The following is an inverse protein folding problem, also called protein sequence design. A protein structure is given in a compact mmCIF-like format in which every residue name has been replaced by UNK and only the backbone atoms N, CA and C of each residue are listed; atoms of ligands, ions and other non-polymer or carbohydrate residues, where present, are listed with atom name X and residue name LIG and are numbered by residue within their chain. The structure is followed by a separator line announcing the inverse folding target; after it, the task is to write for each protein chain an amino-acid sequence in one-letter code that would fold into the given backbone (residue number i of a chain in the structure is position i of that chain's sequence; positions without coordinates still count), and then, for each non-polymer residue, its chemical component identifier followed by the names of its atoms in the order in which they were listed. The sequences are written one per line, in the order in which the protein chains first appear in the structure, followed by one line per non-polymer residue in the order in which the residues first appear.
data_IF_576531165162
#
_entry.id   IF_576531165162
#
_cell.length_a   1.000
_cell.length_b   1.000
_cell.length_c   1.000
_cell.angle_alpha   90.00
_cell.angle_beta   90.00
_cell.angle_gamma   90.00
#
_symmetry.space_group_name_H-M   'P 1'
#
loop_
_entity.id
_entity.type
_entity.pdbx_description
1 polymer ?
#
# COMPACT_ATOMS: atom_id res chain seq x y z
N UNK A 1 24.29 -4.54 -0.04
CA UNK A 1 23.19 -4.22 1.25
C UNK A 1 22.80 -5.80 1.61
N UNK A 2 22.01 -6.33 1.31
CA UNK A 2 21.39 -7.71 1.98
C UNK A 2 22.61 -8.93 2.49
N UNK A 3 23.84 -8.66 1.24
CA UNK A 3 24.58 -9.88 2.27
C UNK A 3 25.20 -8.79 4.05
N UNK A 4 25.24 -8.05 3.79
CA UNK A 4 25.67 -6.99 5.08
C UNK A 4 24.82 -7.28 5.93
N UNK A 5 23.49 -7.56 5.96
CA UNK A 5 22.40 -7.77 6.69
C UNK A 5 22.30 -9.34 7.21
N UNK A 6 22.94 -10.09 6.45
CA UNK A 6 22.39 -11.81 6.52
C UNK A 6 24.09 -11.73 7.91
N UNK A 7 24.83 -11.11 7.20
CA UNK A 7 25.99 -11.05 8.21
C UNK A 7 26.03 -10.94 9.06
N UNK A 8 25.27 -9.82 9.57
CA UNK A 8 25.34 -9.26 10.72
C UNK A 8 24.04 -9.94 12.02
N UNK A 9 23.10 -10.35 11.10
CA UNK A 9 22.33 -11.30 11.38
C UNK A 9 22.99 -12.96 12.18
N UNK A 10 23.52 -12.80 11.40
CA UNK A 10 24.57 -14.20 12.12
C UNK A 10 25.35 -13.86 12.94
N UNK A 11 25.97 -12.82 13.20
CA UNK A 11 26.95 -12.35 14.27
C UNK A 11 26.15 -12.46 15.21
N UNK A 12 25.05 -11.57 15.40
CA UNK A 12 24.20 -11.53 16.57
C UNK A 12 22.91 -12.74 16.61
N UNK A 13 23.73 -13.94 16.52
CA UNK A 13 22.72 -15.00 16.50
C UNK A 13 22.22 -15.24 17.68
N UNK A 14 23.18 -15.16 18.61
CA UNK A 14 22.67 -15.70 20.31
C UNK A 14 21.72 -14.62 20.69
N UNK A 15 21.47 -13.37 20.41
CA UNK A 15 20.73 -12.78 21.13
C UNK A 15 19.55 -12.62 20.34
N UNK A 16 18.21 -12.10 21.08
CA UNK A 16 17.34 -11.59 20.34
C UNK A 16 17.18 -10.27 19.35
N UNK A 17 17.26 -10.97 17.88
CA UNK A 17 16.96 -10.00 17.09
C UNK A 17 15.69 -9.61 16.56
N UNK A 18 15.98 -8.32 16.11
CA UNK A 18 14.26 -7.47 15.43
C UNK A 18 15.08 -6.92 14.66
N UNK A 19 14.73 -7.01 13.06
CA UNK A 19 14.86 -6.40 11.80
C UNK A 19 13.53 -4.92 11.34
N UNK A 20 13.94 -3.64 11.54
CA UNK A 20 12.89 -3.09 11.04
C UNK A 20 13.05 -2.29 9.53
N UNK A 21 11.76 -2.64 8.91
CA UNK A 21 12.46 -1.98 7.54
C UNK A 21 11.30 -0.79 7.42
N UNK A 22 12.26 0.73 6.98
CA UNK A 22 10.48 1.96 7.09
C UNK A 22 10.58 1.51 5.27
N UNK A 23 11.73 1.32 4.52
CA UNK A 23 11.46 1.96 2.59
C UNK A 23 10.57 0.36 2.26
N UNK A 24 10.26 0.84 1.14
CA UNK A 24 9.07 -0.09 1.00
C UNK A 24 9.55 -1.24 0.26
N UNK A 25 10.59 -0.96 -1.05
CA UNK A 25 11.79 -1.76 -2.19
C UNK A 25 12.91 -2.54 -0.60
N UNK A 26 12.82 -2.96 0.11
CA UNK A 26 13.33 -3.53 1.26
C UNK A 26 12.79 -4.14 1.84
N UNK A 27 11.06 -3.80 1.75
CA UNK A 27 10.35 -4.91 2.48
C UNK A 27 10.58 -6.50 2.75
N UNK A 28 10.29 -7.22 1.42
CA UNK A 28 10.19 -8.22 0.93
C UNK A 28 11.78 -8.60 1.24
N UNK A 29 12.21 -8.37 0.84
CA UNK A 29 13.82 -8.70 1.00
C UNK A 29 14.26 -8.85 2.46
N UNK A 30 13.73 -8.13 2.97
CA UNK A 30 13.85 -8.03 4.57
C UNK A 30 13.36 -9.18 5.55
N UNK A 31 11.90 -9.54 4.34
CA UNK A 31 10.94 -10.40 4.92
C UNK A 31 11.37 -11.95 5.12
N UNK A 32 12.57 -12.27 4.11
CA UNK A 32 13.12 -13.26 3.33
C UNK A 32 14.18 -13.44 4.18
N UNK A 33 14.80 -12.92 4.76
CA UNK A 33 16.33 -12.78 5.83
C UNK A 33 15.27 -13.13 7.01
N UNK A 34 14.51 -12.58 7.51
CA UNK A 34 13.68 -13.31 8.68
C UNK A 34 13.14 -14.04 8.65
N UNK A 35 12.86 -14.94 7.35
CA UNK A 35 12.54 -16.48 7.27
C UNK A 35 13.71 -17.15 7.48
N UNK A 36 14.39 -16.68 6.57
CA UNK A 36 15.78 -17.50 7.01
C UNK A 36 16.67 -18.07 7.95
N UNK A 37 16.12 -16.87 8.54
CA UNK A 37 17.29 -16.42 9.86
C UNK A 37 16.50 -16.91 11.58
N UNK A 38 14.91 -17.51 11.25
CA UNK A 38 14.34 -17.37 11.92
C UNK A 38 14.13 -16.39 13.16
N UNK A 39 13.95 -15.48 12.44
CA UNK A 39 13.64 -13.80 13.23
C UNK A 39 12.08 -13.67 13.45
N UNK A 40 11.77 -13.13 14.40
CA UNK A 40 10.05 -12.58 14.11
C UNK A 40 10.22 -11.80 13.41
N UNK A 41 8.92 -11.77 13.12
CA UNK A 41 8.41 -10.67 11.94
C UNK A 41 7.65 -10.85 10.89
N UNK A 42 7.33 -10.21 9.78
CA UNK A 42 6.43 -10.15 8.37
C UNK A 42 7.19 -10.87 7.56
N UNK A 43 6.18 -12.08 7.13
CA UNK A 43 7.06 -13.30 6.59
C UNK A 43 6.60 -12.60 4.51
N UNK A 44 8.07 -13.58 3.90
CA UNK A 44 7.11 -13.08 2.22
C UNK A 44 5.94 -13.19 1.75
N UNK A 45 5.68 -14.34 2.59
CA UNK A 45 3.80 -14.16 2.02
C UNK A 45 3.10 -13.26 2.65
N UNK A 46 3.26 -12.60 3.97
CA UNK A 46 2.55 -11.73 4.32
C UNK A 46 2.62 -10.00 3.71
N UNK A 47 4.20 -9.98 3.19
CA UNK A 47 3.94 -8.65 2.42
C UNK A 47 3.58 -8.53 1.03
N UNK A 48 3.66 -10.07 0.80
CA UNK A 48 2.47 -10.36 -0.70
C UNK A 48 1.07 -10.00 -0.97
N UNK A 49 0.81 -10.64 0.51
CA UNK A 49 -0.73 -10.51 0.63
C UNK A 49 -0.99 -9.20 1.12
N UNK A 50 -0.32 -8.34 1.93
CA UNK A 50 -0.73 -6.85 2.39
C UNK A 50 -0.23 -5.65 1.27
N UNK A 51 0.77 -6.07 0.43
CA UNK A 51 1.52 -5.23 -0.99
C UNK A 51 0.77 -5.29 -2.44
N UNK A 52 0.67 -6.43 -2.50
CA UNK A 52 -0.01 -6.56 -3.85
C UNK A 52 -1.24 -6.82 -3.88
N UNK A 53 -1.29 -5.68 -4.28
CA UNK A 53 -3.30 -5.40 -4.98
C UNK A 53 -4.10 -6.01 -5.06
N UNK A 54 -3.70 -7.04 -6.15
CA UNK A 54 -4.51 -8.61 -6.03
C UNK A 54 -4.86 -9.79 -5.35
N UNK A 55 -3.72 -9.99 -4.49
CA UNK A 55 -4.09 -10.45 -3.40
C UNK A 55 -4.79 -9.62 -2.12
N UNK A 56 -4.61 -8.62 -1.78
CA UNK A 56 -5.08 -7.74 -0.68
C UNK A 56 -6.93 -7.88 -1.41
N UNK A 57 -6.76 -7.84 -2.65
CA UNK A 57 -8.23 -7.12 -3.05
C UNK A 57 -8.86 -8.66 -2.93
N UNK A 58 -8.33 -9.64 -2.86
CA UNK A 58 -9.05 -11.16 -3.39
C UNK A 58 -9.45 -11.58 -2.01
N UNK A 59 -8.57 -11.22 -0.80
CA UNK A 59 -8.54 -11.69 0.77
C UNK A 59 -9.80 -10.54 0.80
N UNK A 60 -9.70 -9.27 0.73
CA UNK A 60 -11.01 -8.30 1.02
C UNK A 60 -11.79 -8.84 0.17
N UNK A 61 -11.92 -9.15 -0.64
CA UNK A 61 -13.59 -9.59 -1.07
C UNK A 61 -14.18 -11.14 -0.44
N UNK A 62 -13.19 -11.59 0.25
CA UNK A 62 -13.55 -12.96 0.87
C UNK A 62 -14.03 -12.53 1.75
N UNK A 63 -13.60 -11.36 2.45
CA UNK A 63 -13.93 -10.82 3.84
C UNK A 63 -15.36 -10.13 3.63
N UNK A 64 -16.07 -9.93 2.80
CA UNK A 64 -16.93 -8.87 2.40
C UNK A 64 -16.83 -7.64 3.18
N UNK A 65 -15.44 -7.22 2.32
CA UNK A 65 -15.05 -5.59 2.21
C UNK A 65 -15.26 -5.27 0.35
N UNK A 66 -15.50 -3.92 0.42
CA UNK A 66 -16.19 -3.03 -0.76
C UNK A 66 -14.51 -3.24 -0.87
N UNK A 67 -14.23 -3.09 -2.89
CA UNK A 67 -13.16 -3.36 -3.72
C UNK A 67 -13.33 -2.41 -4.62
N UNK A 68 -12.63 -1.33 -4.97
CA UNK A 68 -12.77 -1.39 -6.82
C UNK A 68 -12.70 -2.30 -7.32
N UNK A 69 -13.48 -1.91 -8.58
CA UNK A 69 -13.82 -2.93 -9.54
C UNK A 69 -12.51 -2.65 -10.88
N UNK A 70 -12.23 -3.75 -11.46
CA UNK A 70 -11.18 -3.17 -12.28
C UNK A 70 -11.22 -4.63 -13.09
N UNK A 71 -10.37 -4.03 -14.18
CA UNK A 71 -10.64 -4.89 -15.28
C UNK A 71 -8.34 -5.62 -15.42
N UNK A 72 -8.21 -6.16 -16.16
CA UNK A 72 -7.20 -6.45 -16.26
C UNK A 72 -7.24 -6.91 -18.00
N UNK A 73 -5.53 -6.26 -18.19
CA UNK A 73 -5.24 -6.29 -19.81
C UNK A 73 -3.87 -6.80 -19.89
N UNK A 74 -3.73 -7.27 -21.00
CA UNK A 74 -2.15 -7.71 -21.45
C UNK A 74 -1.75 -7.32 -22.58
N UNK A 75 -0.87 -7.70 -23.06
CA UNK A 75 0.13 -7.30 -24.31
C UNK A 75 0.59 -8.65 -24.31
N UNK A 76 0.39 -9.59 -25.98
CA UNK A 76 0.83 -10.61 -25.98
C UNK A 76 1.14 -10.65 -27.55
N UNK A 77 3.06 -10.98 -26.98
CA UNK A 77 3.33 -11.20 -28.47
C UNK A 77 4.36 -12.56 -29.13
N UNK A 78 3.97 -13.34 -27.83
CA UNK A 78 4.38 -14.76 -28.34
C UNK A 78 3.18 -16.05 -28.13
N UNK A 79 3.44 -17.26 -29.13
CA UNK A 79 2.93 -18.16 -28.73
C UNK A 79 2.97 -18.97 -28.00
N UNK A 80 3.20 -18.67 -26.98
CA UNK A 80 3.21 -19.97 -25.47
C UNK A 80 2.18 -19.47 -23.83
N UNK A 81 1.86 -20.17 -24.46
CA UNK A 81 0.65 -20.46 -23.05
C UNK A 81 1.42 -20.75 -22.33
N UNK A 82 1.59 -20.18 -21.09
CA UNK A 82 1.78 -20.68 -19.89
C UNK A 82 0.86 -19.65 -18.80
N UNK A 83 0.18 -19.97 -19.12
CA UNK A 83 -0.95 -19.06 -18.02
C UNK A 83 -1.21 -20.21 -16.42
N UNK A 84 -0.85 -19.38 -15.84
CA UNK A 84 -0.94 -19.99 -14.54
C UNK A 84 -2.15 -19.36 -13.60
N UNK A 85 -3.48 -19.99 -14.00
CA UNK A 85 -4.58 -19.44 -13.62
C UNK A 85 -4.84 -18.43 -12.50
N UNK A 86 -5.11 -17.44 -13.67
CA UNK A 86 -5.64 -16.06 -13.10
C UNK A 86 -7.03 -16.04 -13.52
N UNK A 87 -8.08 -16.47 -12.89
CA UNK A 87 -9.66 -16.23 -12.95
C UNK A 87 -9.99 -14.96 -12.98
N UNK A 88 -9.46 -13.99 -14.04
CA UNK A 88 -10.23 -12.90 -13.95
C UNK A 88 -9.65 -12.55 -15.69
N UNK A 89 -10.24 -11.87 -16.65
CA UNK A 89 -10.47 -12.11 -17.77
C UNK A 89 -9.61 -10.71 -18.34
N UNK A 90 -8.28 -11.45 -18.79
CA UNK A 90 -7.49 -10.85 -19.34
C UNK A 90 -8.04 -10.17 -20.90
N UNK A 91 -7.78 -9.13 -21.40
CA UNK A 91 -8.07 -9.09 -22.88
C UNK A 91 -6.72 -8.53 -23.48
N UNK A 92 -6.45 -9.26 -24.46
CA UNK A 92 -5.12 -8.80 -25.70
C UNK A 92 -5.32 -7.34 -25.56
N UNK A 93 -4.29 -6.17 -25.69
CA UNK A 93 -4.15 -4.86 -26.42
C UNK A 93 -4.56 -4.90 -27.85
N UNK A 94 -4.11 -6.34 -28.15
CA UNK A 94 -4.20 -6.15 -30.26
C UNK A 94 -5.96 -6.85 -30.02
N UNK A 95 -6.79 -6.84 -29.63
CA UNK A 95 -8.19 -6.97 -29.25
C UNK A 95 -8.89 -6.11 -30.10
N UNK A 96 -10.03 -5.91 -30.70
CA UNK A 96 -10.80 -4.82 -31.45
C UNK A 96 -11.02 -3.82 -30.14
N UNK A 97 -10.59 -2.44 -30.41
CA UNK A 97 -10.89 -1.12 -29.44
C UNK A 97 -12.31 -1.53 -29.04
N UNK A 98 -13.00 -1.81 -29.69
CA UNK A 98 -14.87 -2.35 -29.28
C UNK A 98 -14.83 -3.12 -28.15
N UNK A 99 -13.95 -4.24 -27.88
CA UNK A 99 -13.99 -4.66 -26.64
C UNK A 99 -14.05 -4.23 -25.23
N UNK A 100 -12.68 -3.73 -25.45
CA UNK A 100 -12.54 -2.74 -24.46
C UNK A 100 -13.49 -1.53 -23.72
N UNK A 101 -14.30 -1.38 -24.80
CA UNK A 101 -14.89 0.45 -24.66
C UNK A 101 -16.37 -1.07 -23.73
N UNK A 102 -16.65 -2.18 -24.37
CA UNK A 102 -17.78 -2.93 -24.10
C UNK A 102 -17.53 -3.41 -22.73
N UNK A 103 -16.31 -3.66 -22.32
CA UNK A 103 -16.08 -4.20 -21.01
C UNK A 103 -15.53 -3.34 -19.95
N UNK A 104 -15.25 -1.83 -19.92
CA UNK A 104 -15.77 -0.40 -19.31
C UNK A 104 -16.91 -0.47 -19.13
N UNK A 105 -17.72 -0.27 -20.01
CA UNK A 105 -19.37 -0.03 -19.94
C UNK A 105 -20.36 -1.39 -18.95
N UNK A 106 -19.90 -2.55 -19.32
CA UNK A 106 -20.06 -3.54 -18.70
C UNK A 106 -19.88 -4.32 -17.22
N UNK A 107 -18.76 -3.99 -17.00
CA UNK A 107 -17.73 -4.23 -15.93
C UNK A 107 -17.57 -3.53 -15.03
N UNK A 108 -17.42 -1.79 -15.68
CA UNK A 108 -16.80 -0.49 -14.67
C UNK A 108 -17.62 0.01 -14.54
N UNK A 109 -19.51 -0.04 -14.94
CA UNK A 109 -20.41 0.91 -15.24
C UNK A 109 -20.02 2.03 -16.23
N UNK A 110 -19.05 2.17 -17.16
CA UNK A 110 -18.73 3.23 -17.66
C UNK A 110 -17.29 4.44 -17.41
N UNK A 111 -17.44 5.56 -17.85
CA UNK A 111 -16.36 6.28 -17.72
C UNK A 111 -16.70 7.48 -16.37
N UNK A 112 -15.50 7.89 -15.98
CA UNK A 112 -14.78 8.03 -16.19
C UNK A 112 -13.44 6.74 -15.71
N UNK A 113 -12.66 6.09 -15.98
CA UNK A 113 -11.64 5.58 -15.62
C UNK A 113 -10.05 5.28 -15.25
N UNK A 114 -9.76 4.60 -14.69
CA UNK A 114 -8.28 5.12 -14.71
C UNK A 114 -7.47 4.09 -15.22
N UNK A 115 -6.03 3.84 -16.02
CA UNK A 115 -5.37 3.15 -16.45
C UNK A 115 -3.93 3.24 -15.77
N UNK A 116 -3.34 1.97 -15.35
CA UNK A 116 -2.18 1.83 -14.78
C UNK A 116 -1.70 0.70 -15.22
N UNK A 117 -0.46 0.64 -15.67
CA UNK A 117 0.72 -0.39 -16.08
C UNK A 117 1.14 -1.11 -15.03
N UNK A 118 1.08 -2.88 -14.69
CA UNK A 118 1.30 -3.68 -14.08
C UNK A 118 2.86 -3.68 -13.89
N UNK A 119 3.58 -3.20 -14.82
CA UNK A 119 5.01 -3.10 -14.91
C UNK A 119 5.62 -2.09 -13.65
N UNK A 120 5.42 -1.93 -12.46
CA UNK A 120 5.84 -1.09 -11.60
C UNK A 120 7.66 -1.69 -11.61
N UNK A 121 8.55 -0.88 -12.72
CA UNK A 121 9.94 -1.06 -12.62
C UNK A 121 10.32 -0.29 -11.44
N UNK A 122 11.05 -0.69 -10.60
CA UNK A 122 11.14 -0.19 -9.54
C UNK A 122 12.22 1.39 -9.94
N UNK A 123 12.14 2.23 -8.76
CA UNK A 123 12.47 3.55 -9.19
C UNK A 123 11.28 4.50 -10.11
N UNK A 124 10.56 3.77 -11.15
CA UNK A 124 9.64 4.62 -11.98
C UNK A 124 8.51 4.83 -11.56
N UNK A 125 8.21 6.11 -11.57
CA UNK A 125 6.55 6.89 -11.44
C UNK A 125 6.04 5.99 -12.12
N UNK A 126 4.79 4.97 -11.02
CA UNK A 126 3.59 4.53 -11.87
C UNK A 126 2.65 5.59 -12.80
N UNK A 127 2.80 5.13 -13.60
CA UNK A 127 1.67 6.13 -14.58
C UNK A 127 0.46 5.97 -14.67
N UNK A 128 -0.22 6.53 -13.57
CA UNK A 128 -1.31 6.43 -13.91
C UNK A 128 -2.56 7.36 -15.05
N UNK A 129 -3.38 7.12 -15.87
CA UNK A 129 -3.90 7.92 -16.86
C UNK A 129 -5.15 7.90 -16.08
N UNK A 130 -5.65 8.78 -16.49
CA UNK A 130 -7.34 8.94 -16.41
C UNK A 130 -7.97 9.22 -17.68
N UNK A 131 -8.85 8.77 -17.71
CA UNK A 131 -9.71 8.47 -19.42
C UNK A 131 -10.81 8.55 -18.57
N UNK A 132 -11.87 9.77 -19.35
CA UNK A 132 -12.79 10.59 -19.23
C UNK A 132 -14.11 9.70 -20.27
N UNK A 133 -13.98 9.51 -21.25
CA UNK A 133 -14.97 9.33 -22.15
C UNK A 133 -14.58 8.21 -22.92
N UNK A 134 -14.88 7.32 -24.26
CA UNK A 134 -15.05 6.38 -25.32
C UNK A 134 -13.76 6.71 -26.21
N UNK A 135 -13.66 8.10 -26.54
CA UNK A 135 -12.84 8.87 -27.90
C UNK A 135 -11.17 8.92 -27.03
N UNK A 136 -11.34 9.64 -26.22
CA UNK A 136 -10.04 9.62 -25.40
C UNK A 136 -9.36 8.04 -25.04
N UNK A 137 -10.34 6.89 -24.30
CA UNK A 137 -9.92 5.68 -24.29
C UNK A 137 -9.37 4.71 -25.73
N UNK A 138 -10.03 5.61 -27.00
CA UNK A 138 -9.90 4.88 -28.37
C UNK A 138 -8.41 5.50 -28.91
N UNK A 139 -8.21 6.98 -28.80
CA UNK A 139 -7.09 8.07 -28.47
C UNK A 139 -5.91 6.94 -28.01
N UNK A 140 -5.99 6.88 -26.78
CA UNK A 140 -4.99 6.14 -25.92
C UNK A 140 -4.86 4.97 -26.46
N UNK A 141 -5.48 3.84 -26.41
CA UNK A 141 -5.23 2.47 -26.95
C UNK A 141 -4.21 2.46 -28.65
N UNK A 142 -5.03 3.72 -29.44
CA UNK A 142 -4.12 3.64 -30.73
C UNK A 142 -2.66 4.43 -30.39
N UNK A 143 -2.60 5.78 -29.91
CA UNK A 143 -1.41 6.19 -29.57
C UNK A 143 -0.48 5.07 -28.85
N UNK A 144 -0.93 4.04 -27.72
CA UNK A 144 -0.06 3.00 -27.34
C UNK A 144 0.24 1.93 -28.56
N UNK A 145 -0.40 1.18 -28.82
CA UNK A 145 -0.41 0.58 -30.50
C UNK A 145 0.95 1.03 -31.23
N UNK A 146 0.74 2.66 -31.63
CA UNK A 146 2.12 3.21 -32.68
C UNK A 146 2.85 3.11 -32.08
N UNK A 147 2.80 3.68 -30.50
CA UNK A 147 4.33 4.02 -29.90
C UNK A 147 5.24 2.93 -29.14
N UNK A 148 4.40 1.56 -28.76
CA UNK A 148 4.88 0.26 -27.87
C UNK A 148 5.35 -0.86 -28.49
N UNK A 149 5.46 -0.75 -29.96
CA UNK A 149 5.43 -2.13 -30.48
C UNK A 149 6.53 -3.36 -29.93
N UNK A 150 7.42 -2.84 -28.82
CA UNK A 150 8.07 -3.83 -28.65
C UNK A 150 8.72 -4.73 -27.44
N UNK A 151 7.25 -4.41 -26.37
CA UNK A 151 7.55 -5.17 -25.00
C UNK A 151 5.83 -5.61 -25.08
N UNK A 152 5.62 -6.59 -24.44
CA UNK A 152 4.62 -8.01 -23.49
C UNK A 152 4.12 -6.45 -22.41
N UNK A 153 3.24 -5.86 -21.96
CA UNK A 153 2.55 -5.28 -21.50
C UNK A 153 1.05 -5.31 -20.57
N UNK A 154 1.21 -5.17 -19.77
CA UNK A 154 -0.35 -5.24 -18.59
C UNK A 154 -0.61 -4.19 -18.16
N UNK A 155 -1.43 -3.96 -18.56
CA UNK A 155 -2.52 -3.26 -17.74
C UNK A 155 -4.01 -3.21 -17.08
N UNK A 156 -3.66 -2.27 -16.14
CA UNK A 156 -5.32 -2.37 -14.82
C UNK A 156 -5.73 -1.10 -15.45
N UNK A 157 -7.21 -1.33 -15.88
CA UNK A 157 -8.30 -0.15 -16.33
C UNK A 157 -8.92 -0.64 -14.38
N UNK A 158 -9.43 0.96 -14.02
CA UNK A 158 -10.03 0.74 -12.37
C UNK A 158 -11.36 2.09 -12.60
N UNK A 159 -12.09 1.50 -11.95
CA UNK A 159 -13.34 2.48 -11.99
C UNK A 159 -13.02 3.88 -11.07
N UNK A 160 -13.16 4.84 -11.64
CA UNK A 160 -12.61 6.19 -10.88
C UNK A 160 -13.84 6.72 -9.59
N UNK A 161 -13.76 6.38 -8.46
CA UNK A 161 -14.62 6.91 -7.53
C UNK A 161 -14.59 8.49 -7.61
N UNK A 162 -15.82 8.73 -7.35
CA UNK A 162 -15.97 10.38 -7.26
C UNK A 162 -17.27 10.74 -6.33
N UNK A 163 -17.31 11.78 -5.50
CA UNK A 163 -18.44 12.26 -4.93
C UNK A 163 -18.06 11.81 -3.35
N UNK A 164 -16.37 12.18 -2.84
CA UNK A 164 -16.14 11.61 -1.79
C UNK A 164 -14.62 11.94 -1.46
N UNK A 165 -14.30 11.28 -0.17
CA UNK A 165 -13.15 11.19 0.29
C UNK A 165 -12.17 10.18 0.01
N UNK A 166 -10.51 10.74 -0.50
CA UNK A 166 -9.78 9.68 -0.36
C UNK A 166 -8.95 10.06 1.14
N UNK A 167 -8.45 8.67 1.43
CA UNK A 167 -8.07 8.74 2.53
C UNK A 167 -6.81 8.20 2.73
N UNK A 168 -6.01 7.61 3.80
CA UNK A 168 -5.29 6.54 4.19
C UNK A 168 -5.34 6.79 5.89
N UNK A 169 -5.58 5.82 6.15
CA UNK A 169 -5.47 5.32 7.87
C UNK A 169 -4.37 4.65 8.71
N UNK A 170 -3.80 4.94 9.59
CA UNK A 170 -2.31 4.43 10.12
C UNK A 170 -3.29 3.05 11.00
N UNK A 171 -2.61 2.10 10.96
CA UNK A 171 -2.89 1.21 12.17
C UNK A 171 -1.58 0.59 12.68
N UNK A 172 -1.84 -0.09 13.86
CA UNK A 172 -0.88 -0.88 14.52
C UNK A 172 -1.80 -2.33 15.14
N UNK A 173 -1.24 -2.77 15.75
CA UNK A 173 -1.29 -4.12 16.45
C UNK A 173 -2.21 -3.27 17.82
N UNK A 174 -1.64 -2.56 18.42
CA UNK A 174 -1.91 -1.58 19.33
C UNK A 174 -3.52 -1.16 19.01
N UNK A 175 -3.73 -0.93 17.73
CA UNK A 175 -5.07 -0.44 17.49
C UNK A 175 -5.11 0.58 16.17
N UNK A 176 -6.17 1.50 15.77
CA UNK A 176 -6.11 2.47 14.72
C UNK A 176 -5.71 3.58 15.43
N UNK A 177 -4.82 4.61 14.70
CA UNK A 177 -4.18 5.30 15.09
C UNK A 177 -4.45 6.60 14.59
N UNK A 178 -4.57 7.04 13.29
CA UNK A 178 -5.67 8.25 12.90
C UNK A 178 -5.58 8.17 11.35
N UNK A 179 -6.39 9.15 10.79
CA UNK A 179 -6.51 8.90 9.21
C UNK A 179 -6.24 10.57 8.79
N UNK A 180 -5.10 10.33 7.58
CA UNK A 180 -5.01 11.35 6.75
C UNK A 180 -6.07 11.43 5.63
N UNK A 181 -6.78 12.30 5.64
CA UNK A 181 -7.94 12.64 4.49
C UNK A 181 -7.98 13.88 3.65
N UNK A 182 -7.84 13.60 1.97
CA UNK A 182 -8.30 14.46 1.48
C UNK A 182 -9.61 15.66 1.52
N UNK A 183 -8.82 16.71 1.65
CA UNK A 183 -10.54 17.91 1.90
C UNK A 183 -10.72 18.23 -0.01
N UNK A 184 -11.98 18.00 -0.26
CA UNK A 184 -13.15 18.34 -0.89
C UNK A 184 -13.38 17.03 -1.83
N UNK A 185 -14.67 16.80 -1.95
CA UNK A 185 -15.27 15.62 -2.81
C UNK A 185 -15.79 16.16 -3.78
N UNK A 186 -15.35 16.90 -4.51
CA UNK A 186 -15.62 17.26 -5.67
C UNK A 186 -15.05 17.09 -7.10
N UNK A 187 -14.02 15.97 -6.83
CA UNK A 187 -13.10 15.52 -7.86
C UNK A 187 -11.89 14.63 -7.40
N UNK A 188 -11.08 14.39 -8.25
CA UNK A 188 -10.23 13.30 -7.76
C UNK A 188 -8.95 14.18 -7.28
N UNK A 189 -7.58 13.53 -6.84
CA UNK A 189 -6.56 13.96 -6.84
C UNK A 189 -5.85 14.67 -8.36
N UNK A 190 -6.00 13.31 -9.30
CA UNK A 190 -5.89 13.66 -10.86
C UNK A 190 -6.38 14.99 -11.48
N UNK A 191 -7.43 15.19 -10.73
CA UNK A 191 -8.43 16.29 -11.85
C UNK A 191 -8.05 17.24 -10.98
N UNK A 192 -7.71 17.58 -9.96
CA UNK A 192 -7.24 18.71 -9.02
C UNK A 192 -5.96 19.13 -9.60
N UNK A 193 -5.02 17.94 -9.83
CA UNK A 193 -3.22 18.17 -10.75
C UNK A 193 -3.07 18.80 -11.84
N UNK A 194 -4.22 17.77 -12.49
CA UNK A 194 -4.52 18.05 -13.83
C UNK A 194 -5.10 20.10 -14.39
N UNK A 195 -6.03 20.19 -13.47
CA UNK A 195 -6.66 21.18 -13.62
C UNK A 195 -6.15 22.25 -12.67
N UNK A 196 -5.05 21.61 -12.39
CA UNK A 196 -3.91 23.32 -11.62
C UNK A 196 -4.68 23.89 -10.49
N UNK A 197 -6.02 23.00 -9.70
CA UNK A 197 -6.64 23.38 -8.58
C UNK A 197 -6.27 22.94 -6.98
N UNK A 198 -6.36 23.80 -6.29
CA UNK A 198 -5.78 23.71 -4.86
C UNK A 198 -6.32 22.19 -4.31
N UNK A 199 -5.48 21.87 -3.81
CA UNK A 199 -5.82 20.44 -2.91
C UNK A 199 -5.53 20.57 -1.50
N UNK A 200 -5.79 19.95 -0.88
CA UNK A 200 -5.76 19.87 0.62
C UNK A 200 -5.43 18.40 1.37
N UNK A 201 -4.65 17.99 2.52
CA UNK A 201 -5.06 17.02 3.47
C UNK A 201 -4.58 17.25 4.78
N UNK A 202 -5.68 16.62 5.24
CA UNK A 202 -5.92 16.97 6.79
C UNK A 202 -6.09 15.62 7.38
N UNK A 203 -4.93 15.75 8.77
CA UNK A 203 -4.99 14.68 9.72
C UNK A 203 -5.92 14.75 10.76
N UNK A 204 -6.35 13.49 11.06
CA UNK A 204 -7.76 13.89 11.78
C UNK A 204 -7.36 12.42 12.73
N UNK A 205 -7.34 12.63 13.99
CA UNK A 205 -7.18 12.30 15.04
C UNK A 205 -8.16 10.83 15.06
N UNK A 206 -8.05 9.88 15.98
CA UNK A 206 -9.10 8.72 16.04
C UNK A 206 -10.56 9.19 16.12
N UNK A 207 -10.97 10.75 17.08
CA UNK A 207 -12.28 10.97 17.23
C UNK A 207 -12.68 11.74 16.12
N UNK A 208 -11.59 12.55 15.96
CA UNK A 208 -11.91 13.24 14.64
C UNK A 208 -12.65 12.43 13.18
N UNK A 209 -11.82 11.14 12.94
CA UNK A 209 -12.08 10.04 12.44
C UNK A 209 -13.42 9.67 12.23
N UNK A 210 -14.20 9.47 13.69
CA UNK A 210 -15.63 8.85 13.98
C UNK A 210 -16.45 10.07 13.77
N UNK A 211 -16.06 11.25 13.84
CA UNK A 211 -17.06 12.46 13.64
C UNK A 211 -17.11 12.96 12.71
N UNK A 212 -15.83 12.98 11.59
CA UNK A 212 -16.31 13.68 10.07
C UNK A 212 -15.80 12.40 8.89
N UNK A 213 -15.75 10.93 9.65
CA UNK A 213 -15.52 9.95 8.02
C UNK A 213 -16.45 8.54 9.08
N UNK A 214 -17.62 9.06 9.46
CA UNK A 214 -18.45 7.77 10.78
C UNK A 214 -18.35 6.63 9.77
N UNK A 215 -17.56 5.45 10.38
CA UNK A 215 -17.69 4.01 9.81
C UNK A 215 -16.02 3.81 9.35
N UNK A 216 -15.09 4.99 9.00
CA UNK A 216 -13.82 4.62 8.79
C UNK A 216 -13.20 3.84 9.43
N UNK A 217 -13.29 3.81 11.16
CA UNK A 217 -12.61 2.96 12.23
C UNK A 217 -12.86 1.85 11.61
N UNK A 218 -14.04 1.29 12.17
CA UNK A 218 -14.66 -0.27 12.12
C UNK A 218 -14.23 -0.74 10.56
N UNK A 219 -14.21 0.04 9.81
CA UNK A 219 -13.81 -0.42 8.51
C UNK A 219 -12.63 -0.81 8.09
N UNK A 220 -11.73 0.15 8.91
CA UNK A 220 -9.81 -0.39 9.54
C UNK A 220 -9.70 -1.22 9.99
N UNK A 221 -10.48 -1.81 11.50
CA UNK A 221 -10.38 -2.61 12.12
C UNK A 221 -10.66 -3.41 11.16
N UNK A 222 -11.88 -4.02 10.36
CA UNK A 222 -12.32 -4.93 9.78
C UNK A 222 -11.12 -5.53 8.67
N UNK A 223 -10.40 -4.46 7.83
CA UNK A 223 -9.57 -5.02 7.03
C UNK A 223 -8.45 -5.23 7.51
N UNK A 224 -7.83 -4.75 8.84
CA UNK A 224 -6.66 -5.02 9.30
C UNK A 224 -7.12 -6.89 9.63
N UNK A 225 -8.05 -6.56 10.50
CA UNK A 225 -8.65 -8.37 10.93
C UNK A 225 -8.46 -9.44 9.47
N UNK A 226 -8.86 -8.92 8.46
CA UNK A 226 -8.65 -9.64 7.21
C UNK A 226 -7.73 -9.89 6.51
N UNK A 227 -6.73 -8.85 6.80
CA UNK A 227 -4.65 -9.40 6.56
C UNK A 227 -4.36 -10.29 6.98
N UNK A 228 -3.17 -10.96 6.83
CA UNK A 228 -2.61 -11.89 7.55
C UNK A 228 -2.42 -11.47 8.81
N UNK A 229 -2.19 -11.83 9.62
CA UNK A 229 -1.70 -11.50 11.02
C UNK A 229 -0.09 -11.09 11.07
N UNK A 230 -0.40 -9.46 11.59
CA UNK A 230 0.76 -8.58 11.21
C UNK A 230 1.24 -8.15 12.11
N UNK A 231 2.62 -8.64 12.88
CA UNK A 231 2.81 -8.78 13.80
C UNK A 231 3.25 -7.31 14.44
N UNK A 232 3.13 -7.33 15.92
CA UNK A 232 3.36 -5.59 17.12
C UNK A 232 4.22 -4.64 16.39
N UNK A 233 5.06 -5.31 15.55
CA UNK A 233 6.37 -4.73 15.24
C UNK A 233 5.99 -4.09 13.66
N UNK A 234 4.78 -3.83 13.32
CA UNK A 234 4.47 -3.24 12.24
C UNK A 234 3.07 -2.34 12.01
N UNK A 235 3.51 -1.53 11.26
CA UNK A 235 2.24 -0.52 11.14
C UNK A 235 1.74 -0.95 9.51
N UNK A 236 0.29 -0.62 9.26
CA UNK A 236 -0.03 -1.24 8.02
C UNK A 236 -1.06 0.93 7.77
N UNK A 237 -1.01 0.91 6.61
CA UNK A 237 -1.40 1.95 6.18
C UNK A 237 -2.44 1.49 5.13
N UNK A 238 -3.35 1.92 5.16
CA UNK A 238 -4.66 1.47 4.69
C UNK A 238 -5.72 2.59 3.68
N UNK A 239 -5.33 2.23 2.69
CA UNK A 239 -5.41 3.70 1.45
C UNK A 239 -7.48 3.18 1.26
N UNK A 240 -8.19 4.01 1.34
CA UNK A 240 -9.16 3.52 1.06
C UNK A 240 -10.32 5.13 0.45
N UNK A 241 -11.17 4.65 0.06
CA UNK A 241 -12.11 6.51 -0.27
C UNK A 241 -13.98 5.94 0.34
N UNK A 242 -14.21 7.33 0.54
CA UNK A 242 -15.28 7.28 1.39
C UNK A 242 -16.25 7.98 0.76
N UNK A 243 -17.65 7.52 0.32
CA UNK A 243 -18.08 8.06 0.05
C UNK A 243 -19.82 8.45 1.54
N UNK A 244 -19.92 7.55 1.92
CA UNK A 244 -20.86 7.70 3.14
C UNK A 244 -20.50 6.62 4.30
N UNK A 245 -21.14 6.27 5.27
CA UNK A 245 -20.82 5.47 6.54
C UNK A 245 -21.06 3.84 6.32
N UNK A 246 -21.76 3.49 4.90
CA UNK A 246 -21.96 1.96 4.50
C UNK A 246 -21.21 2.06 3.22
N UNK A 247 -20.64 2.78 2.44
CA UNK A 247 -19.88 3.15 1.29
C UNK A 247 -18.54 3.38 1.25
N UNK A 248 -17.64 2.30 1.65
CA UNK A 248 -16.68 2.54 2.70
C UNK A 248 -15.37 1.89 1.48
N UNK A 249 -14.55 2.23 0.01
CA UNK A 249 -13.68 1.19 -0.63
C UNK A 249 -12.37 1.42 0.12
N UNK A 250 -11.78 0.19 -0.24
CA UNK A 250 -10.54 -0.32 0.21
C UNK A 250 -9.60 -0.27 -1.37
N UNK A 251 -8.56 0.57 -1.54
CA UNK A 251 -7.90 0.55 -2.77
C UNK A 251 -6.61 0.43 -2.33
N UNK A 252 -6.05 0.03 -1.47
CA UNK A 252 -4.69 -0.55 -0.96
C UNK A 252 -4.38 -0.87 0.11
N UNK A 253 -3.28 -1.32 0.49
CA UNK A 253 -2.42 -1.25 1.92
C UNK A 253 -1.01 -1.36 1.85
N UNK A 254 -0.29 -0.61 2.45
CA UNK A 254 0.65 -0.29 2.45
C UNK A 254 1.48 -0.43 3.57
N UNK A 255 3.11 -0.31 3.47
CA UNK A 255 3.65 -0.72 5.07
C UNK A 255 4.53 0.28 5.17
N UNK A 256 4.63 1.59 4.80
CA UNK A 256 4.65 2.90 4.30
C UNK A 256 4.50 3.77 4.31
N UNK A 257 4.19 5.30 5.00
CA UNK A 257 3.30 6.62 3.84
C UNK A 257 3.47 6.27 2.41
N UNK A 258 3.02 6.61 1.37
CA UNK A 258 2.91 6.82 0.33
C UNK A 258 3.12 8.30 -0.23
N UNK A 259 3.15 8.88 0.17
CA UNK A 259 4.18 10.06 0.09
C UNK A 259 4.94 11.32 1.55
N UNK A 260 5.58 12.08 0.91
CA UNK A 260 6.68 13.14 1.79
C UNK A 260 4.90 13.83 2.43
N UNK A 261 4.36 14.38 1.94
CA UNK A 261 3.08 15.21 2.72
C UNK A 261 2.50 13.94 3.83
N UNK A 262 2.40 12.65 3.27
CA UNK A 262 1.67 12.33 4.43
C UNK A 262 2.90 11.93 5.86
N UNK A 263 3.65 11.72 5.23
CA UNK A 263 5.18 11.44 6.75
C UNK A 263 5.15 13.05 7.20
N UNK A 264 5.22 14.33 6.45
CA UNK A 264 5.39 15.56 7.28
C UNK A 264 3.98 15.85 8.11
N UNK A 265 2.38 15.23 7.61
CA UNK A 265 1.41 15.66 8.26
C UNK A 265 1.64 14.86 9.92
N UNK A 266 1.83 13.38 9.52
CA UNK A 266 2.27 12.76 10.61
C UNK A 266 3.20 13.32 11.71
N UNK A 267 4.03 13.76 11.42
CA UNK A 267 5.39 14.09 12.10
C UNK A 267 4.51 15.91 12.69
N UNK A 268 4.24 16.46 11.87
CA UNK A 268 3.81 17.75 12.49
C UNK A 268 2.69 17.39 13.53
N UNK A 269 1.84 16.47 13.41
CA UNK A 269 -0.03 16.34 14.45
C UNK A 269 1.01 15.66 15.27
N UNK A 270 1.98 15.30 15.25
CA UNK A 270 2.89 13.99 16.83
C UNK A 270 4.08 15.13 17.19
N UNK A 271 3.81 16.31 16.89
CA UNK A 271 4.78 17.12 18.35
C UNK A 271 6.21 17.03 17.42
N UNK A 272 5.93 16.80 16.27
CA UNK A 272 7.38 16.43 15.73
C UNK A 272 8.39 15.18 15.29
N UNK A 273 7.17 14.54 16.35
CA UNK A 273 7.58 12.60 15.96
C UNK A 273 7.19 12.18 14.70
N UNK A 274 8.27 11.65 13.55
CA UNK A 274 8.01 11.17 12.74
C UNK A 274 7.17 9.59 12.70
N UNK A 275 6.59 8.87 12.23
CA UNK A 275 6.11 7.65 11.90
C UNK A 275 7.32 6.91 11.84
N UNK A 276 8.57 6.80 11.97
CA UNK A 276 9.36 5.76 11.81
C UNK A 276 9.56 5.36 13.34
N UNK A 277 9.32 6.59 14.10
CA UNK A 277 9.97 6.70 15.89
C UNK A 277 8.43 6.01 16.18
N UNK A 278 7.36 6.50 16.08
CA UNK A 278 5.81 5.91 16.56
C UNK A 278 5.98 4.47 15.91
N UNK A 279 6.53 4.04 14.96
CA UNK A 279 6.72 2.36 15.08
C UNK A 279 7.58 1.97 16.14
N UNK A 280 9.15 2.16 16.40
CA UNK A 280 9.64 2.61 17.41
C UNK A 280 9.42 2.03 18.43
N UNK A 281 8.22 2.96 19.18
CA UNK A 281 7.53 3.07 20.20
C UNK A 281 6.96 2.01 20.52
N UNK A 282 6.00 1.53 19.77
CA UNK A 282 5.49 0.56 19.46
C UNK A 282 5.61 -0.74 19.29
N UNK A 283 6.91 -1.18 19.17
CA UNK A 283 8.07 -2.04 19.23
C UNK A 283 8.33 -2.16 20.85
N UNK A 284 8.93 -0.85 21.12
CA UNK A 284 9.34 -0.84 23.04
C UNK A 284 8.45 -1.34 23.67
N UNK A 285 7.49 -0.93 23.72
CA UNK A 285 6.33 -1.41 24.40
C UNK A 285 6.51 -2.93 24.17
N UNK A 286 6.33 -3.44 22.88
CA UNK A 286 6.30 -4.92 22.56
C UNK A 286 7.36 -6.03 23.32
N UNK A 287 8.74 -5.40 23.30
CA UNK A 287 9.85 -5.24 23.78
C UNK A 287 10.00 -5.81 25.43
N UNK A 288 9.19 -4.63 26.12
CA UNK A 288 8.99 -4.24 27.69
C UNK A 288 7.93 -5.71 28.17
N UNK A 289 6.66 -6.03 27.37
CA UNK A 289 5.70 -6.58 27.57
C UNK A 289 6.10 -8.28 27.37
N UNK A 290 7.46 -8.52 26.38
CA UNK A 290 7.97 -9.37 26.26
C UNK A 290 9.12 -9.75 27.00
N UNK A 291 9.57 -8.82 27.77
CA UNK A 291 10.59 -8.90 28.62
C UNK A 291 10.01 -8.17 30.35
N UNK A 292 9.03 -9.04 30.65
CA UNK A 292 8.22 -9.09 31.93
C UNK A 292 8.63 -10.92 32.73
N UNK A 293 10.01 -10.64 33.57
CA UNK A 293 10.18 -11.83 34.16
C UNK A 293 9.29 -11.73 35.18
N UNK A 294 9.16 -13.18 35.13
CA UNK A 294 8.56 -13.49 36.56
C UNK A 294 9.76 -13.55 37.43
N UNK A 295 10.23 -12.49 38.81
CA UNK A 295 10.61 -11.83 39.53
C UNK A 295 12.16 -12.02 38.66
N UNK A 296 12.70 -10.89 38.48
CA UNK A 296 13.98 -10.38 38.99
C UNK A 296 14.11 -9.09 39.18
N UNK A 297 14.90 -8.83 40.45
CA UNK A 297 14.76 -7.25 40.84
C UNK A 297 15.77 -6.05 39.56
N UNK A 298 15.41 -4.80 40.28
CA UNK A 298 16.49 -3.70 40.00
C UNK A 298 17.61 -3.89 38.88
N UNK A 299 17.85 -2.81 37.65
CA UNK A 299 19.04 -2.57 37.20
C UNK A 299 18.86 -2.39 35.65
N UNK A 300 18.91 -1.20 34.90
CA UNK A 300 19.54 -0.12 35.33
C UNK A 300 19.46 0.88 34.09
N UNK A 301 19.42 2.74 33.81
CA UNK A 301 19.53 3.22 32.92
C UNK A 301 20.17 2.80 31.29
N UNK A 302 18.94 2.86 30.55
CA UNK A 302 19.37 2.77 29.01
C UNK A 302 20.26 2.58 28.01
N UNK A 303 20.00 1.42 27.58
CA UNK A 303 21.09 1.70 25.95
C UNK A 303 19.96 0.99 24.94
N UNK A 304 19.55 1.76 23.96
CA UNK A 304 19.12 1.23 22.57
C UNK A 304 19.54 2.24 21.51
N UNK A 305 20.15 1.68 20.79
CA UNK A 305 20.38 2.48 19.21
C UNK A 305 19.43 1.52 18.21
N UNK A 306 19.09 2.91 17.44
CA UNK A 306 18.57 2.64 16.28
C UNK A 306 19.39 3.12 15.50
N UNK A 307 18.96 1.93 14.35
CA UNK A 307 19.91 1.89 12.88
C UNK A 307 18.52 2.55 11.65
N UNK A 308 19.12 3.77 11.22
CA UNK A 308 18.17 3.85 10.11
C UNK A 308 19.47 3.48 8.49
N UNK A 309 18.55 3.21 7.69
CA UNK A 309 19.71 2.85 6.42
C UNK A 309 18.86 4.21 5.36
N UNK A 310 19.67 5.01 5.06
CA UNK A 310 19.27 6.05 4.28
C UNK A 310 19.36 5.57 3.21
N UNK A 311 19.43 6.45 1.77
CA UNK A 311 19.30 5.73 0.45
C UNK A 311 20.69 6.07 0.03
N UNK A 312 21.08 5.23 -1.04
CA UNK A 312 21.93 5.23 -1.59
C UNK A 312 23.70 5.90 -1.79
N UNK A 313 24.12 7.13 -0.86
CA UNK A 313 25.19 7.69 -0.58
C UNK A 313 25.51 6.76 0.96
N UNK A 314 24.67 6.71 2.48
CA UNK A 314 24.77 7.09 3.59
C UNK A 314 25.32 5.57 4.14
N UNK A 315 26.51 5.31 4.57
CA UNK A 315 26.59 3.77 5.23
C UNK A 315 26.43 4.32 6.85
N UNK A 316 25.51 3.97 7.06
CA UNK A 316 25.20 3.13 8.79
C UNK A 316 25.51 1.70 8.92
N UNK A 317 26.20 1.42 9.44
CA UNK A 317 26.67 0.70 10.29
C UNK A 317 26.50 0.31 11.89
N UNK A 318 25.93 -0.62 12.18
CA UNK A 318 26.03 -1.16 13.70
C UNK A 318 26.29 -2.66 13.86
#
# INVERSE_FOLDING_TARGET
MIEKVRELVSNYGLTRRIIVTFEAELQYLMAKIRFESGIEGLLPDHVEQVVHMKEMKLIARRNGLMTLRHVDFVFLFTNSISLFQIKQTIIPLKAEPSLWLRRIVTQLDGFPVFIRSCEAKHGRKITRYSIHDCDEMQYWIKNKLEVENKHDREFIVEECLRNGYEFVSLYSNSGFICTIARLGAEGTLFESIRDQKPYAYEYLTVDQTRDILPGVESFVLRTAKSLPVIPNSSFVFIKGFYKNHNDIYLLGTYLQPLCDSHRRLIEAANHGVGWEILLLNCMEEVLEIANRPYDMQKSTENHHVLVNFPSIEGVLLH
#
